data_IF_925491936393
#
_entry.id   IF_925491936393
#
_cell.length_a   1.000
_cell.length_b   1.000
_cell.length_c   1.000
_cell.angle_alpha   90.00
_cell.angle_beta   90.00
_cell.angle_gamma   90.00
#
_symmetry.space_group_name_H-M   'P 1'
#
loop_
_entity.id
_entity.type
_entity.pdbx_description
1 polymer ?
#
# COMPACT_ATOMS: atom_id res chain seq x y z
N UNK A 1 8.75 25.41 -9.22
CA UNK A 1 8.97 25.08 -8.47
C UNK A 1 9.59 23.97 -8.69
N UNK A 2 11.35 23.38 -7.87
CA UNK A 2 11.87 22.38 -8.58
C UNK A 2 10.70 20.68 -8.67
N UNK A 3 11.31 19.71 -9.61
CA UNK A 3 10.73 18.60 -9.98
C UNK A 3 10.27 17.69 -8.58
N UNK A 4 9.73 16.82 -8.69
CA UNK A 4 9.75 15.93 -7.38
C UNK A 4 11.42 15.21 -7.29
N UNK A 5 11.73 14.85 -8.86
CA UNK A 5 13.04 13.83 -8.70
C UNK A 5 14.35 14.75 -8.02
N UNK A 6 14.64 16.28 -8.51
CA UNK A 6 15.62 16.88 -7.45
C UNK A 6 14.93 17.34 -6.38
N UNK A 7 13.64 17.45 -5.83
CA UNK A 7 13.67 17.57 -4.74
C UNK A 7 13.99 15.79 -3.95
N UNK A 8 14.11 14.91 -4.51
CA UNK A 8 13.96 13.67 -3.75
C UNK A 8 15.83 13.27 -3.71
N UNK A 9 16.36 13.82 -4.84
CA UNK A 9 17.82 14.11 -4.93
C UNK A 9 18.60 14.80 -3.97
N UNK A 10 17.93 16.19 -3.78
CA UNK A 10 18.50 16.52 -2.53
C UNK A 10 17.74 16.16 -0.67
N UNK A 11 17.01 15.43 -0.58
CA UNK A 11 16.67 14.97 -0.09
C UNK A 11 17.81 13.58 0.52
N UNK A 12 18.10 13.26 -0.41
CA UNK A 12 19.22 11.87 -0.52
C UNK A 12 20.36 12.11 0.32
N UNK A 13 20.71 13.63 -0.52
CA UNK A 13 22.00 14.30 0.10
C UNK A 13 22.46 14.85 1.27
N UNK A 14 21.09 14.87 2.09
CA UNK A 14 21.08 15.49 3.50
C UNK A 14 21.58 14.63 4.24
N UNK A 15 23.17 14.91 5.52
CA UNK A 15 23.85 15.04 6.03
C UNK A 15 22.91 14.59 7.43
N UNK A 16 22.33 14.35 7.73
CA UNK A 16 21.25 14.43 9.00
C UNK A 16 19.82 14.86 8.50
N UNK A 17 18.62 13.66 8.98
CA UNK A 17 17.34 13.67 8.41
C UNK A 17 16.93 13.40 9.66
N UNK A 18 16.00 15.02 9.64
CA UNK A 18 15.02 15.45 11.36
C UNK A 18 13.78 15.10 10.51
N UNK A 19 13.07 15.16 9.74
CA UNK A 19 11.84 14.78 9.86
C UNK A 19 11.72 13.54 8.45
N UNK A 20 10.85 12.50 8.65
CA UNK A 20 10.40 10.97 8.03
C UNK A 20 9.38 11.35 7.50
N UNK A 21 8.76 10.97 6.40
CA UNK A 21 7.82 10.52 5.91
C UNK A 21 7.46 9.25 5.31
N UNK A 22 7.09 8.08 6.12
CA UNK A 22 6.85 6.80 5.96
C UNK A 22 5.70 5.89 5.71
N UNK A 23 5.89 5.05 4.96
CA UNK A 23 4.67 4.17 4.43
C UNK A 23 4.72 3.18 5.07
N UNK A 24 3.65 2.01 4.85
CA UNK A 24 3.20 0.85 5.29
C UNK A 24 4.62 0.27 4.66
N UNK A 25 4.90 -1.35 5.71
CA UNK A 25 6.02 -2.41 5.36
C UNK A 25 5.52 -2.93 4.19
N UNK A 26 4.21 -2.64 3.53
CA UNK A 26 3.94 -3.82 2.32
C UNK A 26 4.24 -2.92 1.10
N UNK A 27 4.83 -1.40 1.43
CA UNK A 27 5.28 -0.81 0.12
C UNK A 27 4.38 -0.73 -1.01
N UNK A 28 3.32 -0.94 -1.17
CA UNK A 28 2.61 -0.42 -2.17
C UNK A 28 2.62 0.50 -2.94
N UNK A 29 1.82 0.69 -4.08
CA UNK A 29 1.86 2.27 -4.43
C UNK A 29 1.40 3.27 -3.88
N UNK A 30 0.01 3.15 -3.39
CA UNK A 30 -0.27 3.88 -1.86
C UNK A 30 0.74 4.19 -0.90
N UNK A 31 1.26 3.54 -0.25
CA UNK A 31 2.49 3.72 1.08
C UNK A 31 3.75 4.59 0.24
N UNK A 32 4.11 3.81 -1.32
CA UNK A 32 4.91 4.90 -2.16
C UNK A 32 4.77 6.16 -1.81
N UNK A 33 3.74 6.67 -2.85
CA UNK A 33 3.24 7.80 -3.43
C UNK A 33 3.23 8.67 -2.78
N UNK A 34 2.48 8.07 -1.23
CA UNK A 34 1.73 9.24 -0.48
C UNK A 34 2.78 9.24 0.05
N UNK A 35 4.41 8.70 0.80
CA UNK A 35 5.41 9.27 1.17
C UNK A 35 5.88 10.33 0.39
N UNK A 36 6.52 9.64 -0.85
CA UNK A 36 6.86 10.69 -1.70
C UNK A 36 6.56 12.33 -1.97
N UNK A 37 4.78 12.15 -2.18
CA UNK A 37 4.29 13.24 -2.22
C UNK A 37 3.81 13.93 -1.45
N UNK A 38 3.46 13.42 0.01
CA UNK A 38 3.41 14.19 1.29
C UNK A 38 4.52 14.99 1.64
N UNK A 39 5.99 14.56 1.70
CA UNK A 39 7.30 14.94 1.90
C UNK A 39 7.24 16.03 0.82
N UNK A 40 7.26 15.82 -0.55
CA UNK A 40 7.01 17.33 -1.44
C UNK A 40 6.65 18.51 -1.03
N UNK A 41 4.78 17.95 -0.75
CA UNK A 41 4.07 19.20 -0.47
C UNK A 41 4.20 19.87 1.00
N UNK A 42 4.86 19.50 2.04
CA UNK A 42 5.04 19.63 3.06
C UNK A 42 6.18 20.61 3.22
N UNK A 43 7.29 20.21 2.27
CA UNK A 43 8.42 20.83 2.49
C UNK A 43 8.43 21.85 1.33
N UNK A 44 7.28 22.42 0.62
CA UNK A 44 7.00 23.39 -0.64
C UNK A 44 6.52 24.78 0.18
N UNK A 45 6.54 25.68 -0.56
CA UNK A 45 6.16 26.84 0.65
C UNK A 45 4.44 26.97 0.35
N UNK A 46 3.57 27.10 0.60
CA UNK A 46 2.06 27.50 0.32
C UNK A 46 2.13 28.40 -0.65
N UNK A 47 1.46 28.43 -1.69
CA UNK A 47 1.46 29.59 -2.46
C UNK A 47 -0.20 29.79 -2.71
N UNK A 48 -0.59 29.78 -1.62
CA UNK A 48 -1.80 30.96 -0.83
C UNK A 48 -1.58 31.73 -0.36
N UNK A 49 -1.99 33.07 -0.82
CA UNK A 49 -1.94 34.41 -0.75
C UNK A 49 -3.10 34.20 0.72
N UNK A 50 -2.48 34.48 1.77
CA UNK A 50 -3.55 34.82 3.11
C UNK A 50 -3.82 36.59 2.59
N UNK A 51 -4.51 36.57 2.13
CA UNK A 51 -5.49 37.75 1.99
C UNK A 51 -6.26 37.97 2.68
N UNK A 52 -6.06 38.01 4.53
CA UNK A 52 -6.01 38.11 5.70
C UNK A 52 -4.78 38.92 6.57
N UNK A 53 -4.65 39.87 5.46
CA UNK A 53 -3.65 41.02 6.76
C UNK A 53 -4.22 42.50 6.34
N UNK A 54 -5.21 42.41 7.37
CA UNK A 54 -5.88 43.94 8.12
C UNK A 54 -4.33 43.99 8.77
N UNK A 55 -3.71 45.49 8.55
CA UNK A 55 -2.87 46.12 9.19
C UNK A 55 -3.08 46.13 11.09
N UNK A 56 -1.40 45.69 10.98
CA UNK A 56 -0.73 46.97 12.41
C UNK A 56 0.83 46.36 12.18
N UNK A 57 1.30 47.35 11.92
CA UNK A 57 3.16 47.09 11.84
C UNK A 57 3.49 46.94 12.94
N UNK A 58 4.10 45.73 13.22
CA UNK A 58 5.19 45.79 14.24
C UNK A 58 6.76 44.75 13.33
N UNK A 59 7.53 45.34 13.52
CA UNK A 59 8.92 45.21 12.96
C UNK A 59 8.87 43.87 13.77
N UNK A 60 9.13 42.73 13.05
CA UNK A 60 9.45 41.13 13.56
C UNK A 60 10.77 40.66 12.54
N UNK A 61 12.20 40.89 13.34
CA UNK A 61 13.11 40.23 12.81
C UNK A 61 12.96 39.26 11.95
N UNK A 62 13.79 39.29 10.62
CA UNK A 62 13.63 38.61 9.53
C UNK A 62 14.76 37.16 9.84
N UNK A 63 14.80 36.50 11.00
CA UNK A 63 15.06 35.46 11.24
C UNK A 63 14.44 34.26 10.64
N UNK A 64 15.04 34.08 9.31
CA UNK A 64 14.83 33.07 8.48
C UNK A 64 14.93 31.70 9.23
N UNK A 65 14.02 31.48 9.51
CA UNK A 65 14.00 29.94 10.18
C UNK A 65 13.82 28.83 8.58
N UNK A 66 14.68 28.26 8.82
CA UNK A 66 14.85 27.48 7.38
C UNK A 66 13.53 26.16 7.92
N UNK A 67 13.19 26.31 7.29
CA UNK A 67 11.51 25.21 6.80
C UNK A 67 12.62 23.80 6.99
N UNK A 68 12.42 23.23 8.08
CA UNK A 68 13.25 21.71 8.02
C UNK A 68 12.58 20.86 7.01
N UNK A 69 13.16 20.39 5.77
CA UNK A 69 12.54 19.72 4.95
C UNK A 69 11.92 18.13 5.46
N UNK A 70 10.91 17.72 4.85
CA UNK A 70 10.46 16.72 5.33
C UNK A 70 10.97 15.43 4.14
N UNK A 71 11.71 14.21 4.83
CA UNK A 71 12.55 13.42 3.60
C UNK A 71 11.04 11.88 3.56
N UNK A 72 11.03 11.55 2.23
CA UNK A 72 10.34 10.38 2.15
C UNK A 72 10.91 9.24 2.27
N UNK A 73 10.67 8.24 2.75
CA UNK A 73 11.07 6.95 3.57
C UNK A 73 10.33 5.84 2.40
N UNK A 74 10.92 5.08 1.89
CA UNK A 74 10.17 4.10 1.16
C UNK A 74 10.61 2.72 1.97
N UNK A 75 9.70 2.14 2.36
CA UNK A 75 9.34 1.03 3.51
C UNK A 75 9.90 -0.09 3.30
N UNK A 76 10.46 -0.36 2.02
CA UNK A 76 11.02 -1.76 1.23
C UNK A 76 11.97 -0.85 0.64
N UNK A 77 13.20 -1.87 0.43
CA UNK A 77 14.18 -1.51 -0.51
C UNK A 77 13.94 -1.21 -2.11
N UNK A 78 14.88 -0.32 -2.34
CA UNK A 78 14.99 0.17 -3.99
C UNK A 78 15.31 -1.01 -4.94
N UNK A 79 15.85 -2.28 -4.31
CA UNK A 79 15.96 -3.75 -5.14
C UNK A 79 14.15 -4.41 -5.35
N UNK A 80 13.65 -4.13 -4.09
CA UNK A 80 12.32 -4.98 -4.16
C UNK A 80 11.21 -4.31 -4.61
N UNK A 81 11.22 -2.76 -4.58
CA UNK A 81 10.73 -1.94 -5.58
C UNK A 81 10.59 -2.04 -6.95
N UNK A 82 12.00 -2.27 -7.64
CA UNK A 82 12.06 -2.63 -9.08
C UNK A 82 11.64 -4.01 -9.35
N UNK A 83 11.61 -4.99 -8.71
CA UNK A 83 11.03 -6.27 -9.22
C UNK A 83 9.86 -6.83 -8.58
N UNK A 84 9.35 -6.05 -7.40
CA UNK A 84 8.48 -6.35 -6.89
C UNK A 84 7.06 -5.72 -6.95
N UNK A 85 7.33 -4.48 -7.78
CA UNK A 85 6.76 -3.62 -7.91
C UNK A 85 6.15 -2.37 -8.80
N UNK A 86 5.83 -3.40 -10.24
CA UNK A 86 5.79 -2.87 -11.69
C UNK A 86 4.96 -2.07 -11.69
N UNK A 87 3.36 -1.92 -11.05
CA UNK A 87 2.92 -0.69 -11.13
C UNK A 87 3.34 0.54 -10.70
N UNK A 88 4.54 0.40 -9.51
CA UNK A 88 5.04 1.55 -8.69
C UNK A 88 5.96 2.38 -9.77
N UNK A 89 6.74 1.25 -10.24
CA UNK A 89 7.49 1.44 -11.44
C UNK A 89 7.26 2.50 -12.55
N UNK A 90 5.96 1.85 -13.30
CA UNK A 90 5.71 2.47 -13.98
C UNK A 90 5.67 4.21 -13.80
N UNK A 91 4.70 4.10 -13.25
CA UNK A 91 3.93 5.37 -11.89
C UNK A 91 5.26 6.80 -11.91
N UNK A 92 6.78 6.13 -11.59
CA UNK A 92 7.86 6.58 -11.10
C UNK A 92 8.93 6.65 -12.92
N UNK A 93 8.19 5.98 -13.65
CA UNK A 93 8.51 6.49 -14.70
C UNK A 93 8.09 7.55 -16.02
N UNK A 94 6.41 7.30 -15.43
CA UNK A 94 5.71 8.63 -16.13
C UNK A 94 6.39 9.82 -15.24
N UNK A 95 6.69 9.78 -14.04
CA UNK A 95 6.56 11.42 -13.52
C UNK A 95 7.92 11.12 -13.68
N UNK A 96 8.77 10.60 -14.35
CA UNK A 96 10.20 11.51 -14.33
C UNK A 96 11.36 11.13 -12.83
N UNK A 97 10.74 10.08 -11.82
CA UNK A 97 11.45 10.10 -10.81
C UNK A 97 12.27 8.60 -11.12
N UNK A 98 13.73 8.51 -11.14
CA UNK A 98 14.79 7.83 -10.94
C UNK A 98 14.78 6.59 -9.52
N UNK A 99 14.17 5.67 -9.66
CA UNK A 99 14.48 4.84 -8.18
C UNK A 99 15.66 5.14 -7.09
N UNK A 100 16.70 5.50 -7.97
CA UNK A 100 17.83 5.94 -7.32
C UNK A 100 17.87 7.10 -6.06
N UNK A 101 16.53 7.80 -6.41
CA UNK A 101 16.75 9.01 -5.77
C UNK A 101 16.36 8.82 -4.34
N UNK A 102 15.31 7.60 -4.55
CA UNK A 102 14.55 7.27 -3.57
C UNK A 102 15.04 6.81 -2.67
N UNK A 103 14.83 7.08 -0.60
CA UNK A 103 15.50 7.22 0.28
C UNK A 103 14.75 5.80 0.85
N UNK A 104 15.21 4.28 1.13
CA UNK A 104 14.87 2.83 1.03
C UNK A 104 15.36 2.77 2.71
N UNK A 105 14.82 1.62 3.15
CA UNK A 105 15.10 0.68 4.50
C UNK A 105 16.50 0.59 4.78
N UNK A 106 17.14 0.54 3.26
CA UNK A 106 18.96 -0.01 3.72
C UNK A 106 19.54 1.48 3.60
N UNK A 107 18.97 2.50 3.13
CA UNK A 107 19.89 3.21 3.57
C UNK A 107 19.81 4.14 5.08
N UNK A 108 18.88 3.64 6.00
CA UNK A 108 18.52 3.37 7.18
C UNK A 108 19.47 2.11 7.76
N UNK A 109 19.69 0.85 7.79
CA UNK A 109 20.57 0.51 7.77
C UNK A 109 22.05 0.58 7.81
N UNK A 110 22.24 1.13 6.65
CA UNK A 110 23.72 1.54 6.42
C UNK A 110 24.35 2.68 6.90
N UNK A 111 23.41 3.72 7.48
CA UNK A 111 23.58 4.61 8.11
C UNK A 111 22.54 5.25 9.31
N UNK A 112 22.42 4.49 10.41
CA UNK A 112 21.19 4.96 11.43
C UNK A 112 21.44 6.00 11.82
N UNK A 113 22.70 6.70 12.55
CA UNK A 113 22.87 7.73 12.85
C UNK A 113 22.36 8.69 12.16
N UNK A 114 22.57 8.80 10.89
CA UNK A 114 21.45 10.13 9.53
C UNK A 114 20.55 10.14 10.51
N UNK A 115 19.68 9.28 11.04
CA UNK A 115 18.29 9.07 10.83
C UNK A 115 17.50 9.44 12.50
N UNK A 116 18.80 9.44 13.38
CA UNK A 116 18.24 9.08 14.41
C UNK A 116 17.29 10.23 15.35
N UNK A 117 16.32 10.01 15.78
CA UNK A 117 15.50 11.38 16.57
C UNK A 117 15.21 12.12 15.67
N UNK A 118 14.55 11.35 14.89
CA UNK A 118 13.60 12.22 13.96
C UNK A 118 11.97 11.76 13.96
N UNK A 119 11.74 13.21 13.63
CA UNK A 119 10.38 13.33 13.75
C UNK A 119 9.21 12.21 12.81
N UNK A 120 8.46 11.33 12.90
CA UNK A 120 7.69 10.77 11.68
C UNK A 120 6.33 11.08 11.86
N UNK A 121 5.97 11.18 10.48
CA UNK A 121 4.94 10.73 9.59
C UNK A 121 4.86 9.71 9.10
N UNK A 122 3.54 9.13 9.31
CA UNK A 122 3.26 8.30 9.08
C UNK A 122 1.90 8.03 7.62
N UNK A 123 2.07 7.59 6.75
CA UNK A 123 0.94 7.81 5.99
C UNK A 123 0.86 5.85 5.52
N UNK A 124 -0.26 6.22 5.37
CA UNK A 124 -1.07 4.69 4.96
C UNK A 124 -0.94 3.36 5.65
N UNK A 125 -0.73 3.69 6.98
CA UNK A 125 -0.88 3.23 7.71
C UNK A 125 -0.51 3.78 9.90
N UNK A 126 -1.08 3.44 10.68
CA UNK A 126 -1.35 4.11 12.10
C UNK A 126 -0.20 3.50 13.11
N UNK A 127 0.46 2.80 12.94
CA UNK A 127 1.48 2.03 14.01
C UNK A 127 2.41 2.00 13.10
N UNK A 128 3.48 2.83 13.91
CA UNK A 128 4.78 2.45 13.75
C UNK A 128 5.30 0.90 14.17
N UNK A 129 5.56 0.39 13.03
CA UNK A 129 6.60 -1.59 13.67
C UNK A 129 7.98 -1.40 14.05
N UNK A 130 8.15 -1.19 15.23
CA UNK A 130 9.22 -0.44 15.75
C UNK A 130 10.57 -1.57 16.24
N UNK A 131 10.26 -3.10 15.38
CA UNK A 131 11.35 -4.22 15.99
C UNK A 131 12.56 -3.59 15.56
N UNK A 132 12.80 -3.42 14.12
CA UNK A 132 13.99 -2.83 13.63
C UNK A 132 14.70 -1.36 14.00
N UNK A 133 13.60 -0.33 14.41
CA UNK A 133 14.69 0.78 14.26
C UNK A 133 14.15 1.45 15.28
N UNK A 134 13.72 0.44 16.14
CA UNK A 134 13.34 1.34 17.86
C UNK A 134 14.63 1.54 18.74
N UNK A 135 15.52 1.79 18.38
CA UNK A 135 16.88 2.34 18.75
C UNK A 135 17.45 3.51 17.99
N UNK A 136 16.40 4.15 17.01
CA UNK A 136 16.62 5.59 16.69
C UNK A 136 16.26 6.84 17.15
N UNK A 137 14.88 6.09 18.03
CA UNK A 137 14.71 7.05 19.25
C UNK A 137 13.14 7.95 18.01
N UNK A 138 12.87 7.25 17.06
CA UNK A 138 11.83 8.28 16.34
C UNK A 138 10.54 8.64 17.28
N UNK A 139 9.96 9.48 16.94
CA UNK A 139 8.74 10.02 17.26
C UNK A 139 7.78 10.44 16.03
N UNK A 140 6.09 9.30 16.30
CA UNK A 140 5.76 9.69 15.97
C UNK A 140 4.44 11.01 15.98
N UNK A 141 4.54 12.20 15.20
CA UNK A 141 3.99 13.36 15.21
C UNK A 141 3.02 13.67 14.18
N UNK A 142 2.85 12.86 13.09
CA UNK A 142 1.62 13.02 12.18
C UNK A 142 1.39 11.52 11.68
N UNK A 143 -0.11 11.27 11.11
CA UNK A 143 -0.50 10.20 10.91
C UNK A 143 -1.73 10.57 10.04
N UNK A 144 -1.31 9.85 8.45
CA UNK A 144 -2.69 10.40 7.70
C UNK A 144 -2.69 8.98 6.96
N UNK A 145 -4.20 8.24 7.13
CA UNK A 145 -4.17 6.94 6.98
C UNK A 145 -5.98 6.54 6.68
N UNK A 146 -5.98 5.57 5.72
CA UNK A 146 -7.09 5.35 5.87
C UNK A 146 -7.81 3.74 6.14
N UNK A 147 -7.11 3.32 6.78
CA UNK A 147 -7.15 2.05 7.55
C UNK A 147 -8.13 2.76 8.83
N UNK A 148 -8.19 1.01 9.56
CA UNK A 148 -8.45 1.09 10.95
C UNK A 148 -7.78 1.78 12.01
N UNK A 149 -8.48 2.77 12.84
CA UNK A 149 -7.75 3.60 13.67
C UNK A 149 -7.27 2.36 15.18
N UNK A 150 -5.70 2.28 15.27
CA UNK A 150 -5.29 1.47 16.44
C UNK A 150 -5.69 2.34 17.55
N UNK A 151 -5.70 3.77 17.33
CA UNK A 151 -6.00 4.33 18.74
C UNK A 151 -4.38 4.83 19.09
N UNK A 152 -3.35 4.69 18.32
CA UNK A 152 -2.03 4.86 18.77
C UNK A 152 -1.97 6.10 18.68
N UNK A 153 -0.40 6.85 19.15
CA UNK A 153 0.13 8.38 19.72
C UNK A 153 -0.69 9.37 19.59
N UNK A 154 -2.23 8.93 20.58
CA UNK A 154 -3.32 10.26 20.27
C UNK A 154 -2.54 11.62 21.35
N UNK A 155 -1.53 11.26 22.18
CA UNK A 155 -0.86 12.23 23.08
C UNK A 155 0.31 12.99 22.41
N UNK A 156 1.13 12.58 21.27
CA UNK A 156 2.44 12.97 20.55
C UNK A 156 2.09 13.47 19.10
N UNK A 157 0.65 13.15 18.73
CA UNK A 157 0.42 13.60 16.77
C UNK A 157 -0.13 14.81 17.11
N UNK A 158 0.43 15.62 16.59
CA UNK A 158 0.33 16.90 15.61
C UNK A 158 -0.50 16.96 14.67
N UNK A 159 -1.06 15.72 13.99
CA UNK A 159 -1.76 15.76 12.83
C UNK A 159 -2.36 14.39 13.22
N UNK A 160 -3.99 13.93 13.53
CA UNK A 160 -4.27 12.83 13.31
C UNK A 160 -5.03 12.59 12.36
N UNK A 161 -5.03 12.28 11.22
CA UNK A 161 -5.96 12.57 9.74
C UNK A 161 -6.08 10.98 9.42
N UNK A 162 -7.60 10.40 9.68
CA UNK A 162 -7.59 8.86 9.78
C UNK A 162 -9.07 9.00 9.06
N UNK A 163 -9.23 8.58 7.79
CA UNK A 163 -10.13 8.58 6.94
C UNK A 163 -11.11 7.07 7.28
N UNK A 164 -11.49 6.87 7.95
CA UNK A 164 -12.17 5.12 8.54
C UNK A 164 -13.12 5.66 9.60
N UNK A 165 -14.42 5.60 9.31
CA UNK A 165 -15.47 6.00 9.86
C UNK A 165 -16.73 4.97 9.92
N UNK A 166 -17.28 4.58 11.33
CA UNK A 166 -18.14 3.41 10.89
C UNK A 166 -18.59 2.17 10.14
N UNK A 167 -16.98 1.53 10.56
CA UNK A 167 -16.12 0.52 10.58
C UNK A 167 -15.95 0.03 8.60
N UNK A 168 -15.64 1.86 7.94
CA UNK A 168 -15.61 1.73 6.61
C UNK A 168 -14.21 3.10 6.37
N UNK A 169 -13.44 2.73 5.57
CA UNK A 169 -12.50 3.77 4.99
C UNK A 169 -13.57 4.51 4.33
N UNK A 170 -13.33 5.62 4.37
CA UNK A 170 -14.24 7.00 3.83
C UNK A 170 -13.52 7.52 2.27
N UNK A 171 -12.06 6.76 1.66
CA UNK A 171 -11.20 6.90 0.94
C UNK A 171 -11.15 5.57 0.33
N UNK A 172 -10.63 5.11 -1.38
CA UNK A 172 -10.06 4.16 -1.79
C UNK A 172 -8.62 4.14 -1.28
N UNK A 173 -7.86 5.19 -0.80
CA UNK A 173 -6.45 5.14 -0.81
C UNK A 173 -6.17 6.30 0.07
N UNK A 174 -5.11 6.26 0.48
CA UNK A 174 -4.19 7.56 1.47
C UNK A 174 -3.59 8.58 0.26
N UNK A 175 -3.37 7.67 -0.66
CA UNK A 175 -3.27 9.14 -1.89
C UNK A 175 -3.83 10.19 -2.22
N UNK A 176 -5.54 10.06 -1.86
CA UNK A 176 -6.84 10.91 -2.42
C UNK A 176 -6.29 11.70 -1.04
N UNK A 177 -5.96 11.75 0.23
CA UNK A 177 -6.12 12.67 0.73
C UNK A 177 -4.82 13.14 0.53
N UNK A 178 -3.91 13.00 0.09
CA UNK A 178 -2.57 13.63 -0.37
C UNK A 178 -2.91 14.50 -1.56
N UNK A 179 -3.37 14.06 -2.14
CA UNK A 179 -4.38 14.79 -3.51
C UNK A 179 -5.09 15.63 -3.46
N UNK A 180 -5.95 15.90 -2.16
CA UNK A 180 -6.84 17.14 -1.58
C UNK A 180 -5.65 17.92 -0.94
N UNK A 181 -4.71 17.68 -0.45
CA UNK A 181 -3.71 18.49 0.03
C UNK A 181 -3.01 19.56 -0.95
N UNK A 182 -2.33 18.41 -1.76
CA UNK A 182 -2.32 18.96 -2.93
C UNK A 182 -2.37 20.23 -3.36
N UNK A 183 -4.27 19.97 -3.81
CA UNK A 183 -4.74 20.71 -4.88
C UNK A 183 -5.27 21.66 -4.09
N UNK A 184 -5.56 21.95 -2.39
CA UNK A 184 -5.79 23.05 -1.43
C UNK A 184 -4.36 24.16 -1.67
N UNK A 185 -3.62 23.21 -1.48
CA UNK A 185 -2.06 24.09 -1.09
C UNK A 185 -1.06 25.09 -1.79
N UNK A 186 -1.26 24.16 -3.30
CA UNK A 186 -1.14 24.29 -4.93
C UNK A 186 -1.68 25.47 -5.87
N UNK A 187 -1.72 26.52 -5.83
CA UNK A 187 -2.53 27.08 -6.92
C UNK A 187 -2.29 26.12 -8.40
N UNK A 188 -1.30 25.49 -8.71
CA UNK A 188 -1.65 24.37 -9.65
C UNK A 188 -0.25 23.52 -8.96
N UNK A 189 -0.44 22.12 -9.46
CA UNK A 189 -0.27 20.70 -8.67
C UNK A 189 1.01 20.47 -10.22
N UNK A 190 1.98 20.52 -9.70
CA UNK A 190 3.40 19.99 -10.76
C UNK A 190 3.17 18.61 -11.25
N UNK A 191 3.00 18.19 -12.39
CA UNK A 191 2.49 17.24 -13.54
C UNK A 191 2.93 15.93 -12.82
N UNK A 192 4.25 15.87 -12.34
CA UNK A 192 5.02 14.95 -11.80
C UNK A 192 4.93 14.08 -10.69
N UNK A 193 3.91 15.14 -10.07
CA UNK A 193 3.54 14.53 -8.25
C UNK A 193 1.83 14.04 -8.48
N UNK A 194 1.04 15.06 -9.76
CA UNK A 194 -0.08 14.90 -9.74
C UNK A 194 -0.70 13.39 -10.67
N UNK A 195 0.44 12.75 -11.44
CA UNK A 195 0.66 11.63 -12.32
C UNK A 195 0.83 10.60 -11.10
N UNK A 196 1.62 10.47 -10.28
CA UNK A 196 1.51 9.35 -9.15
C UNK A 196 -0.01 9.78 -8.67
N UNK A 197 0.11 10.56 -7.62
CA UNK A 197 -1.31 10.89 -6.68
C UNK A 197 -2.70 10.01 -7.85
N UNK A 198 -2.38 10.24 -9.33
CA UNK A 198 -4.10 9.81 -9.84
C UNK A 198 -3.77 8.99 -10.57
N UNK A 199 -2.47 8.49 -10.93
CA UNK A 199 -2.48 6.83 -11.07
C UNK A 199 -2.94 6.18 -10.18
N UNK A 200 -2.38 5.96 -8.77
CA UNK A 200 -2.51 5.30 -7.36
C UNK A 200 -4.30 5.32 -6.90
N UNK A 201 -5.01 6.64 -7.10
CA UNK A 201 -6.19 6.84 -6.78
C UNK A 201 -7.07 6.08 -7.63
N UNK A 202 -6.21 5.95 -9.36
CA UNK A 202 -7.47 5.01 -10.10
C UNK A 202 -7.45 3.74 -9.77
N UNK A 203 -5.76 3.39 -9.17
CA UNK A 203 -5.68 1.72 -8.97
C UNK A 203 -6.42 1.31 -7.87
N UNK A 204 -6.34 2.11 -6.56
CA UNK A 204 -6.95 1.58 -5.40
C UNK A 204 -9.00 1.51 -5.68
N UNK A 205 -9.22 2.80 -6.46
CA UNK A 205 -11.01 2.92 -6.87
C UNK A 205 -10.94 2.03 -7.85
N UNK A 206 -10.19 1.11 -8.52
CA UNK A 206 -10.42 0.67 -9.39
C UNK A 206 -11.00 1.07 -10.79
N UNK A 207 -10.60 2.54 -10.97
CA UNK A 207 -10.98 3.48 -11.58
C UNK A 207 -12.04 3.80 -11.51
N UNK A 208 -13.10 4.04 -10.16
CA UNK A 208 -14.18 4.48 -9.79
C UNK A 208 -15.37 3.53 -10.29
N UNK A 209 -14.93 2.10 -10.87
CA UNK A 209 -15.77 1.23 -11.12
C UNK A 209 -17.04 0.72 -10.08
N UNK A 210 -18.40 1.23 -10.29
CA UNK A 210 -19.04 0.91 -8.76
C UNK A 210 -19.50 -0.68 -8.89
N UNK A 211 -18.91 -1.18 -9.54
CA UNK A 211 -18.98 -3.34 -9.22
C UNK A 211 -18.08 -3.54 -8.39
N UNK A 212 -16.39 -2.51 -8.65
CA UNK A 212 -15.45 -3.13 -7.48
C UNK A 212 -16.00 -2.80 -5.83
N UNK A 213 -17.39 -1.33 -5.46
CA UNK A 213 -17.22 -0.88 -4.16
C UNK A 213 -16.49 -0.51 -3.51
N UNK A 214 -14.86 -0.24 -4.57
CA UNK A 214 -13.95 0.76 -3.47
C UNK A 214 -13.90 2.71 -4.17
N UNK A 215 -14.18 2.54 -4.87
CA UNK A 215 -14.13 4.16 -4.85
C UNK A 215 -14.91 5.20 -4.17
N UNK A 216 -15.40 6.15 -3.77
CA UNK A 216 -15.44 7.02 -3.03
C UNK A 216 -15.92 8.25 -3.70
N UNK A 217 -17.02 8.99 -3.27
CA UNK A 217 -17.29 10.96 -3.94
C UNK A 217 -15.82 11.30 -3.53
N UNK A 218 -14.85 11.52 -2.52
CA UNK A 218 -14.26 11.82 -2.07
C UNK A 218 -12.36 11.62 -3.42
N UNK A 219 -12.31 10.38 -3.55
CA UNK A 219 -11.71 10.19 -4.53
C UNK A 219 -12.52 10.65 -5.70
N UNK A 220 -13.45 10.59 -6.13
CA UNK A 220 -13.08 10.81 -7.59
C UNK A 220 -13.37 12.44 -7.78
N UNK A 221 -13.76 13.04 -6.69
CA UNK A 221 -13.51 14.69 -6.04
C UNK A 221 -12.24 14.80 -6.39
N UNK A 222 -11.08 14.38 -6.06
CA UNK A 222 -9.85 14.06 -5.98
C UNK A 222 -9.31 13.65 -7.55
N UNK A 223 -9.32 13.08 -8.05
CA UNK A 223 -9.04 12.83 -9.75
C UNK A 223 -9.67 13.96 -9.92
N UNK A 224 -10.95 14.77 -9.98
CA UNK A 224 -11.52 15.61 -10.88
C UNK A 224 -10.67 16.99 -10.95
N UNK A 225 -10.17 17.18 -9.56
CA UNK A 225 -9.58 18.27 -8.78
C UNK A 225 -8.14 18.14 -9.83
N UNK A 226 -7.06 17.31 -9.52
CA UNK A 226 -6.21 17.22 -10.47
C UNK A 226 -6.05 16.97 -11.85
N UNK A 227 -6.62 16.60 -12.50
CA UNK A 227 -7.43 17.20 -13.49
C UNK A 227 -7.22 18.37 -14.37
N UNK A 228 -8.29 19.34 -13.20
CA UNK A 228 -8.44 20.31 -13.74
C UNK A 228 -7.18 21.68 -13.28
N UNK A 229 -6.47 21.13 -12.14
CA UNK A 229 -5.70 21.60 -11.42
C UNK A 229 -3.94 22.16 -11.66
N UNK A 230 -3.93 20.63 -12.41
CA UNK A 230 -2.52 20.68 -13.29
C UNK A 230 -2.23 21.12 -14.43
N UNK A 231 -0.95 21.92 -14.62
CA UNK A 231 -0.59 21.94 -16.00
C UNK A 231 0.37 20.71 -16.63
N UNK A 232 -0.79 19.64 -17.25
CA UNK A 232 0.27 18.60 -17.45
C UNK A 232 0.86 18.78 -18.89
N UNK A 233 1.60 20.09 -19.35
CA UNK A 233 2.10 20.35 -20.54
C UNK A 233 3.63 21.14 -19.65
N UNK A 234 3.48 20.98 -18.22
CA UNK A 234 5.00 21.72 -17.86
C UNK A 234 6.34 21.16 -18.35
N UNK A 235 6.43 19.76 -18.77
CA UNK A 235 7.47 19.01 -19.20
C UNK A 235 7.67 17.89 -18.37
N UNK A 236 7.48 17.93 -17.14
CA UNK A 236 7.99 17.24 -15.95
C UNK A 236 7.48 15.77 -16.37
N UNK A 237 6.34 15.06 -16.75
CA UNK A 237 5.81 13.76 -17.56
C UNK A 237 6.25 13.61 -18.23
N UNK A 238 7.31 12.58 -18.60
CA UNK A 238 7.37 11.59 -20.18
C UNK A 238 6.51 10.32 -19.89
N UNK A 239 5.51 10.38 -21.10
CA UNK A 239 5.13 8.92 -21.32
C UNK A 239 5.75 8.86 -22.50
N UNK A 240 6.51 7.85 -22.68
CA UNK A 240 7.07 7.48 -23.83
C UNK A 240 6.03 6.85 -24.75
N UNK A 241 5.27 6.73 -25.87
CA UNK A 241 4.97 6.12 -26.52
C UNK A 241 5.58 4.56 -27.02
N UNK A 242 4.99 3.83 -26.25
CA UNK A 242 5.41 2.38 -26.78
C UNK A 242 4.74 2.18 -28.75
N UNK A 243 4.56 1.79 -29.15
CA UNK A 243 4.44 1.98 -30.58
C UNK A 243 3.10 1.12 -30.85
N UNK A 244 2.05 1.38 -29.58
CA UNK A 244 0.68 0.76 -29.61
C UNK A 244 -0.49 2.23 -29.34
N UNK A 245 -1.35 2.18 -30.70
CA UNK A 245 -1.72 3.21 -31.09
C UNK A 245 -3.04 4.10 -29.96
N UNK A 246 -2.90 3.94 -29.06
CA UNK A 246 -3.04 4.11 -27.55
C UNK A 246 -3.24 5.60 -27.13
N UNK A 247 -3.23 6.34 -27.27
CA UNK A 247 -2.52 7.79 -27.13
C UNK A 247 -2.71 7.87 -25.52
N UNK A 248 -2.51 7.81 -24.50
CA UNK A 248 -2.53 8.02 -23.04
C UNK A 248 -2.69 9.62 -22.83
N UNK A 249 -2.66 10.23 -23.66
CA UNK A 249 -2.96 11.80 -23.38
C UNK A 249 -4.10 12.07 -24.45
N UNK A 250 -4.67 13.00 -23.92
CA UNK A 250 -5.67 13.93 -24.55
C UNK A 250 -4.76 14.58 -25.50
N UNK A 251 -4.68 14.85 -26.97
CA UNK A 251 -3.64 15.78 -27.83
C UNK A 251 -4.32 17.44 -27.66
N UNK A 252 -5.69 17.60 -27.48
CA UNK A 252 -6.08 18.70 -27.22
C UNK A 252 -5.86 19.75 -25.54
N UNK A 253 -5.94 18.91 -24.72
CA UNK A 253 -6.11 19.23 -23.26
C UNK A 253 -4.67 19.73 -23.03
N UNK A 254 -3.92 18.04 -23.12
CA UNK A 254 -2.66 17.43 -22.86
C UNK A 254 -2.77 16.84 -21.57
N UNK A 255 -4.01 16.47 -21.25
CA UNK A 255 -4.41 15.63 -20.28
C UNK A 255 -4.41 13.94 -20.65
N UNK A 256 -3.93 13.92 -18.97
CA UNK A 256 -3.94 12.21 -19.25
C UNK A 256 -5.59 11.80 -19.19
N UNK A 257 -5.30 10.22 -20.21
CA UNK A 257 -7.20 9.48 -20.03
C UNK A 257 -7.11 8.61 -18.78
N UNK A 258 -7.86 8.64 -17.49
CA UNK A 258 -7.24 8.33 -16.54
C UNK A 258 -7.83 6.33 -16.81
N UNK A 259 -8.93 6.48 -17.88
CA UNK A 259 -9.07 4.80 -18.16
C UNK A 259 -7.94 3.85 -18.82
N UNK A 260 -7.27 4.74 -19.70
CA UNK A 260 -5.87 4.27 -20.28
C UNK A 260 -4.82 4.46 -19.24
N UNK A 261 -4.70 5.22 -18.21
CA UNK A 261 -3.51 5.00 -17.54
C UNK A 261 -4.01 4.16 -15.97
N UNK A 262 -5.48 3.87 -15.96
CA UNK A 262 -5.85 2.63 -14.91
C UNK A 262 -5.47 1.36 -15.75
N UNK A 263 -5.57 1.03 -17.17
CA UNK A 263 -6.10 -0.18 -18.09
C UNK A 263 -4.07 -0.34 -17.77
N UNK A 264 -3.01 0.29 -18.20
CA UNK A 264 -1.88 0.59 -18.06
C UNK A 264 -1.32 -0.35 -16.84
N UNK A 265 -1.66 0.56 -15.97
CA UNK A 265 -1.25 0.27 -14.54
C UNK A 265 -1.75 -1.11 -13.83
N UNK A 266 -3.38 -1.41 -14.21
CA UNK A 266 -3.37 -2.78 -13.87
C UNK A 266 -3.06 -3.84 -14.54
N UNK A 267 -2.83 -3.35 -15.82
CA UNK A 267 -1.60 -4.57 -16.80
C UNK A 267 -0.40 -4.95 -16.02
N UNK A 268 0.02 -3.70 -15.73
CA UNK A 268 1.66 -4.01 -14.97
C UNK A 268 1.19 -4.58 -13.96
N UNK A 269 0.61 -4.31 -13.01
CA UNK A 269 0.21 -5.24 -12.06
C UNK A 269 -0.24 -6.45 -11.81
N UNK A 270 -0.63 -7.02 -12.91
CA UNK A 270 -1.34 -8.48 -13.16
C UNK A 270 -0.58 -9.00 -14.41
N UNK A 271 0.53 -8.54 -14.60
CA UNK A 271 1.45 -9.34 -15.34
C UNK A 271 1.96 -10.83 -14.85
N UNK A 272 0.96 -11.27 -15.31
CA UNK A 272 1.31 -13.39 -15.40
C UNK A 272 2.91 -13.67 -15.52
N UNK A 273 3.37 -12.56 -16.80
CA UNK A 273 5.05 -13.35 -16.84
C UNK A 273 6.00 -12.70 -15.30
N UNK A 274 5.50 -11.69 -14.99
CA UNK A 274 6.10 -11.16 -13.93
C UNK A 274 5.57 -11.76 -12.59
N UNK A 275 4.57 -12.44 -12.50
CA UNK A 275 4.26 -13.28 -11.09
C UNK A 275 4.61 -14.37 -11.31
N UNK A 276 4.77 -15.09 -11.99
CA UNK A 276 5.53 -16.15 -12.82
C UNK A 276 6.62 -16.65 -12.71
N UNK A 277 7.55 -15.55 -12.62
CA UNK A 277 9.39 -15.18 -12.44
C UNK A 277 9.48 -15.32 -11.23
N UNK A 278 8.79 -14.74 -10.21
CA UNK A 278 8.59 -14.70 -8.45
C UNK A 278 8.97 -15.63 -8.23
N UNK A 279 10.03 -15.88 -7.37
CA UNK A 279 9.58 -17.39 -6.61
C UNK A 279 8.75 -17.02 -5.55
N UNK A 280 8.64 -18.45 -4.58
CA UNK A 280 7.27 -18.92 -3.89
C UNK A 280 7.86 -17.28 -2.62
N UNK A 281 8.67 -17.45 -2.38
CA UNK A 281 8.61 -16.09 -0.92
C UNK A 281 8.71 -14.91 -1.27
N UNK A 282 8.61 -14.45 -2.58
CA UNK A 282 8.88 -13.18 -2.99
C UNK A 282 6.74 -12.95 -3.24
N UNK A 283 6.72 -14.25 -3.85
CA UNK A 283 4.75 -13.78 -3.86
C UNK A 283 4.12 -14.05 -3.24
N UNK A 284 5.05 -14.64 -2.13
CA UNK A 284 3.97 -14.25 -0.56
C UNK A 284 4.06 -13.06 -0.33
N UNK A 285 5.28 -12.73 0.32
CA UNK A 285 5.63 -11.52 0.73
C UNK A 285 4.96 -10.46 0.06
N UNK A 286 4.81 -9.86 -0.91
CA UNK A 286 4.56 -8.88 -1.97
C UNK A 286 3.29 -7.94 -1.49
N UNK A 287 2.47 -8.91 -0.80
CA UNK A 287 1.17 -8.48 -0.12
C UNK A 287 0.87 -9.12 0.87
N UNK A 288 2.07 -9.23 1.87
CA UNK A 288 1.94 -9.86 3.26
C UNK A 288 1.33 -9.31 4.16
N UNK A 289 0.07 -9.14 5.27
CA UNK A 289 0.30 -8.95 6.45
C UNK A 289 0.11 -9.73 7.27
N UNK A 290 0.66 -9.50 8.48
CA UNK A 290 0.85 -10.55 9.97
C UNK A 290 -0.11 -9.72 10.67
N UNK A 291 -1.37 -10.75 11.49
CA UNK A 291 -2.27 -10.68 12.39
C UNK A 291 -2.02 -10.79 13.94
N UNK A 292 -2.19 -10.45 14.94
CA UNK A 292 -1.94 -10.75 16.55
C UNK A 292 -3.12 -10.59 16.51
N UNK A 293 -3.87 -11.78 17.25
CA UNK A 293 -5.19 -11.22 17.86
C UNK A 293 -4.99 -11.06 19.18
N UNK A 294 -6.14 -10.40 19.76
CA UNK A 294 -6.25 -9.42 21.27
C UNK A 294 -6.80 -10.62 21.76
N UNK A 295 -6.72 -11.77 21.80
CA UNK A 295 -7.01 -12.87 22.89
C UNK A 295 -6.27 -14.15 22.06
N UNK A 296 -6.51 -14.92 23.29
CA UNK A 296 -5.51 -16.04 23.29
C UNK A 296 -5.71 -17.47 22.31
N UNK A 297 -5.27 -17.86 21.52
CA UNK A 297 -5.58 -18.60 20.69
C UNK A 297 -5.24 -20.28 21.20
N UNK A 298 -6.35 -21.24 20.55
CA UNK A 298 -6.03 -22.61 21.64
C UNK A 298 -4.60 -23.47 20.79
N UNK A 299 -4.27 -22.59 20.18
CA UNK A 299 -3.00 -23.82 19.44
C UNK A 299 -1.57 -22.72 18.92
N UNK A 300 -1.52 -21.54 20.02
CA UNK A 300 -0.74 -20.90 19.94
C UNK A 300 -0.64 -20.04 21.24
N UNK A 301 -1.20 -20.26 22.28
CA UNK A 301 -1.10 -19.17 23.01
C UNK A 301 -1.47 -18.19 22.83
N UNK A 302 -1.74 -17.20 23.55
CA UNK A 302 -2.12 -15.77 24.20
C UNK A 302 -1.41 -15.11 23.06
N UNK A 303 -2.18 -13.99 21.94
CA UNK A 303 -1.58 -13.76 20.84
C UNK A 303 -0.83 -14.48 19.18
N UNK A 304 -0.61 -15.48 19.28
CA UNK A 304 -0.18 -16.18 18.31
C UNK A 304 -0.83 -15.76 16.92
N UNK A 305 0.62 -15.19 16.36
CA UNK A 305 0.24 -14.14 15.03
C UNK A 305 0.11 -15.35 14.11
N UNK A 306 -0.67 -14.61 12.98
CA UNK A 306 -1.13 -15.61 11.50
C UNK A 306 -0.91 -14.22 10.24
N UNK A 307 -0.89 -14.86 9.32
CA UNK A 307 -0.36 -14.42 8.30
C UNK A 307 -1.19 -14.56 7.58
N UNK A 308 -1.79 -13.56 6.47
CA UNK A 308 -1.99 -13.36 5.14
C UNK A 308 -1.57 -12.81 4.03
N UNK A 309 -1.12 -13.45 2.66
CA UNK A 309 -0.74 -12.82 1.91
C UNK A 309 -1.66 -13.05 0.88
N UNK A 310 -1.63 -12.23 -0.27
CA UNK A 310 -2.19 -12.13 -1.72
C UNK A 310 -1.35 -12.27 -2.88
N UNK A 311 -1.96 -13.25 -3.66
CA UNK A 311 -0.77 -13.57 -4.91
C UNK A 311 -1.83 -13.47 -6.04
N UNK A 312 -1.33 -12.71 -7.17
CA UNK A 312 -1.95 -12.73 -8.18
C UNK A 312 -1.70 -13.47 -9.46
N UNK A 313 -1.94 -14.81 -8.87
CA UNK A 313 -2.06 -16.01 -9.84
C UNK A 313 -2.81 -16.91 -9.16
N UNK A 314 -3.39 -17.92 -10.24
CA UNK A 314 -4.21 -19.22 -9.45
C UNK A 314 -3.35 -19.92 -9.10
N UNK A 315 -4.07 -21.02 -8.25
CA UNK A 315 -3.14 -22.03 -7.22
C UNK A 315 -2.39 -22.95 -8.23
N UNK A 316 -3.19 -23.15 -9.57
CA UNK A 316 -2.00 -24.30 -10.37
C UNK A 316 -1.09 -23.38 -10.97
N UNK A 317 -0.97 -22.31 -11.23
CA UNK A 317 0.24 -21.60 -11.61
C UNK A 317 1.24 -21.17 -10.34
N UNK A 318 0.33 -20.86 -8.93
CA UNK A 318 1.37 -21.20 -8.27
C UNK A 318 2.23 -22.34 -7.54
N UNK A 319 1.58 -23.59 -8.07
CA UNK A 319 2.19 -24.25 -7.85
C UNK A 319 2.98 -25.15 -9.00
N UNK A 320 2.80 -24.30 -9.74
CA UNK A 320 3.96 -24.52 -10.52
C UNK A 320 5.74 -24.23 -10.63
N UNK A 321 5.28 -23.30 -9.02
CA UNK A 321 7.01 -23.15 -9.39
C UNK A 321 7.56 -23.75 -8.21
N UNK A 322 8.74 -23.85 -8.21
CA UNK A 322 9.80 -24.24 -7.90
C UNK A 322 9.67 -24.56 -5.86
N UNK A 323 9.51 -26.35 -5.82
CA UNK A 323 9.03 -26.61 -4.22
C UNK A 323 8.55 -25.95 -3.14
N UNK A 324 7.01 -25.21 -3.40
CA UNK A 324 5.62 -24.76 -3.31
C UNK A 324 5.89 -24.86 -1.76
N UNK A 325 5.52 -26.93 -1.29
CA UNK A 325 5.26 -26.49 -0.10
C UNK A 325 6.87 -26.53 1.07
N UNK A 326 7.90 -26.74 0.98
CA UNK A 326 8.90 -26.15 1.23
C UNK A 326 9.24 -25.03 1.77
N UNK A 327 9.01 -23.69 0.48
CA UNK A 327 8.91 -22.85 0.51
C UNK A 327 7.93 -21.88 1.42
N UNK A 328 6.57 -22.70 1.31
CA UNK A 328 5.82 -22.52 2.33
C UNK A 328 6.30 -22.49 3.69
N UNK A 329 6.78 -23.37 4.27
CA UNK A 329 6.87 -23.40 5.26
C UNK A 329 8.22 -23.23 6.10
N UNK A 330 9.21 -22.61 5.02
CA UNK A 330 10.15 -21.37 5.16
C UNK A 330 9.68 -20.06 5.15
N UNK A 331 8.38 -19.73 4.58
CA UNK A 331 8.06 -18.95 4.67
C UNK A 331 7.53 -18.37 6.42
N UNK A 332 6.55 -19.34 6.38
CA UNK A 332 5.75 -19.75 7.99
C UNK A 332 6.57 -19.24 9.43
N UNK A 333 8.04 -20.32 8.77
CA UNK A 333 8.92 -20.30 9.73
C UNK A 333 9.38 -18.56 10.43
N UNK A 334 9.74 -17.80 8.80
CA UNK A 334 10.95 -16.65 8.92
C UNK A 334 9.64 -15.73 9.01
N UNK A 335 8.35 -16.04 9.18
CA UNK A 335 7.52 -15.01 9.59
C UNK A 335 7.01 -15.28 11.06
N UNK A 336 7.28 -16.19 11.40
CA UNK A 336 7.05 -17.12 12.91
C UNK A 336 5.77 -16.95 13.08
N UNK A 337 5.21 -17.31 12.15
CA UNK A 337 3.37 -17.83 11.96
C UNK A 337 3.24 -19.07 11.98
N UNK A 338 1.95 -19.84 12.90
CA UNK A 338 1.42 -21.06 12.99
C UNK A 338 0.69 -21.46 11.21
N UNK A 339 0.11 -20.31 11.48
CA UNK A 339 -1.02 -20.12 9.81
C UNK A 339 -0.83 -19.07 9.19
N UNK A 340 -1.28 -19.79 7.95
CA UNK A 340 -0.82 -18.39 6.87
C UNK A 340 -2.43 -18.91 5.66
N UNK A 341 -3.05 -17.80 5.64
CA UNK A 341 -4.01 -17.97 4.63
C UNK A 341 -3.18 -17.14 3.29
N UNK A 342 -3.17 -17.95 2.06
CA UNK A 342 -2.75 -17.41 0.46
C UNK A 342 -4.13 -17.24 -0.13
N UNK A 343 -4.44 -15.92 -0.33
CA UNK A 343 -5.00 -15.08 -1.16
C UNK A 343 -5.02 -15.11 -2.99
N UNK A 344 -5.18 -15.86 -3.54
CA UNK A 344 -5.13 -16.12 -4.55
C UNK A 344 -6.32 -14.94 -5.21
N UNK A 345 -5.75 -14.07 -6.23
CA UNK A 345 -6.88 -13.27 -6.97
C UNK A 345 -5.96 -13.21 -8.61
N UNK A 346 -7.05 -13.70 -9.59
CA UNK A 346 -6.22 -13.64 -10.85
C UNK A 346 -8.11 -13.56 -12.24
N UNK A 347 -7.27 -13.20 -13.25
CA UNK A 347 -7.90 -13.11 -14.10
C UNK A 347 -8.33 -14.84 -15.08
N UNK A 348 -9.38 -15.19 -15.34
CA UNK A 348 -9.46 -16.00 -15.95
C UNK A 348 -9.72 -15.83 -18.08
N UNK A 349 -8.41 -16.43 -18.26
CA UNK A 349 -8.34 -16.35 -19.98
C UNK A 349 -9.58 -16.82 -20.40
N UNK A 350 -10.44 -16.78 -20.29
CA UNK A 350 -11.60 -17.45 -20.78
C UNK A 350 -12.90 -16.31 -20.42
N UNK A 351 -13.01 -15.31 -19.83
CA UNK A 351 -13.81 -15.18 -19.24
C UNK A 351 -13.71 -13.29 -18.72
N UNK A 352 -12.50 -12.82 -19.05
CA UNK A 352 -11.69 -11.44 -18.07
C UNK A 352 -12.68 -11.73 -17.15
N UNK A 353 -13.04 -12.16 -16.03
CA UNK A 353 -13.65 -12.08 -14.96
C UNK A 353 -12.44 -12.24 -13.79
N UNK A 354 -12.58 -11.07 -13.17
CA UNK A 354 -12.19 -11.76 -11.33
C UNK A 354 -12.11 -13.03 -11.12
N UNK A 355 -11.31 -14.18 -10.86
CA UNK A 355 -11.57 -14.64 -9.83
C UNK A 355 -10.89 -14.82 -8.89
N UNK A 356 -11.32 -15.37 -7.50
CA UNK A 356 -10.27 -15.83 -6.00
C UNK A 356 -10.76 -16.91 -5.83
N UNK A 357 -9.59 -17.27 -4.80
CA UNK A 357 -9.48 -18.51 -4.29
C UNK A 357 -8.56 -18.35 -2.76
N UNK A 358 -9.27 -19.42 -1.59
CA UNK A 358 -8.25 -19.17 -0.57
C UNK A 358 -7.54 -20.46 -0.02
N UNK A 359 -6.65 -20.12 0.28
CA UNK A 359 -5.76 -21.66 0.40
C UNK A 359 -5.10 -21.36 1.67
N UNK A 360 -5.53 -22.44 2.44
CA UNK A 360 -5.61 -22.62 4.56
C UNK A 360 -4.13 -22.96 4.40
N UNK A 361 -3.09 -22.60 5.05
CA UNK A 361 -2.00 -23.18 5.58
C UNK A 361 -1.59 -23.06 7.03
N UNK A 362 -1.51 -24.90 7.27
CA UNK A 362 -1.21 -24.74 9.27
C UNK A 362 -0.41 -25.49 9.40
N UNK A 363 0.40 -25.59 10.40
CA UNK A 363 1.22 -26.62 10.99
C UNK A 363 0.59 -27.67 11.76
N UNK A 364 -0.51 -27.85 12.15
CA UNK A 364 -1.41 -28.34 12.83
C UNK A 364 -3.16 -29.23 12.18
N UNK A 365 -3.22 -30.33 12.35
CA UNK A 365 -4.29 -30.74 11.42
C UNK A 365 -5.52 -30.29 12.09
N UNK A 366 -5.63 -30.62 13.09
CA UNK A 366 -7.18 -30.13 14.25
C UNK A 366 -7.03 -28.61 13.94
N UNK A 367 -6.20 -28.03 13.87
CA UNK A 367 -6.35 -26.29 13.47
C UNK A 367 -6.80 -26.26 12.26
N UNK A 368 -6.65 -26.93 10.84
CA UNK A 368 -6.95 -26.85 9.83
C UNK A 368 -8.15 -27.46 9.54
N UNK A 369 -8.59 -28.41 10.35
CA UNK A 369 -9.66 -29.01 10.21
C UNK A 369 -10.73 -28.25 11.11
N UNK A 370 -10.39 -27.71 12.48
CA UNK A 370 -11.22 -26.58 13.03
C UNK A 370 -11.66 -25.09 12.16
N UNK A 371 -10.44 -24.57 11.55
CA UNK A 371 -10.69 -23.29 10.58
C UNK A 371 -11.16 -23.41 9.20
N UNK A 372 -10.81 -24.81 9.18
CA UNK A 372 -12.53 -25.17 7.96
C UNK A 372 -13.55 -25.22 8.06
N UNK A 373 -13.88 -25.82 9.05
CA UNK A 373 -15.33 -25.65 9.66
C UNK A 373 -16.27 -24.80 9.99
N UNK A 374 -14.96 -23.74 10.78
CA UNK A 374 -15.45 -22.19 11.04
C UNK A 374 -16.11 -21.58 9.44
N UNK A 375 -14.67 -21.86 8.96
CA UNK A 375 -15.35 -20.83 7.50
C UNK A 375 -16.37 -21.11 6.70
N UNK A 376 -16.95 -22.51 6.56
CA UNK A 376 -17.97 -23.33 6.15
C UNK A 376 -19.46 -23.17 6.97
N UNK A 377 -19.49 -22.91 7.98
CA UNK A 377 -20.64 -22.19 9.09
C UNK A 377 -20.46 -21.09 8.84
N UNK A 378 -19.99 -20.38 8.37
CA UNK A 378 -20.37 -18.43 8.53
C UNK A 378 -21.88 -18.14 8.25
N UNK A 379 -22.30 -17.52 8.70
CA UNK A 379 -23.51 -16.85 8.34
C UNK A 379 -23.53 -16.41 7.11
N UNK A 380 -25.11 -15.96 6.11
CA UNK A 380 -24.96 -15.55 4.75
C UNK A 380 -24.21 -14.11 5.10
N UNK A 381 -24.36 -13.49 5.68
CA UNK A 381 -23.60 -11.94 5.30
C UNK A 381 -21.84 -12.04 5.52
N UNK A 382 -21.35 -13.34 6.13
CA UNK A 382 -19.83 -13.15 6.33
C UNK A 382 -19.45 -14.54 5.17
N UNK A 383 -20.35 -15.57 4.32
CA UNK A 383 -20.19 -16.77 3.92
C UNK A 383 -19.16 -15.71 2.59
N UNK A 384 -17.96 -16.61 2.46
CA UNK A 384 -17.00 -16.63 0.86
C UNK A 384 -17.21 -17.06 0.33
N UNK A 385 -18.53 -17.90 0.48
CA UNK A 385 -19.32 -19.28 -0.85
C UNK A 385 -17.93 -20.00 -1.23
N UNK A 386 -17.05 -20.76 0.26
CA UNK A 386 -16.06 -21.73 -0.12
C UNK A 386 -16.48 -22.92 -0.94
N UNK A 387 -15.63 -23.11 -2.01
CA UNK A 387 -15.86 -24.64 -2.23
C UNK A 387 -14.92 -25.77 -2.24
N UNK A 388 -14.26 -26.41 -1.84
CA UNK A 388 -12.99 -27.23 -1.44
C UNK A 388 -13.07 -27.81 -2.80
N UNK A 389 -11.54 -27.84 -3.15
CA UNK A 389 -10.81 -28.34 -4.30
C UNK A 389 -10.10 -30.04 -3.42
N UNK A 390 -11.06 -30.96 -4.45
CA UNK A 390 -10.93 -32.12 -4.14
C UNK A 390 -9.11 -33.25 -4.47
N UNK A 391 -8.64 -32.14 -5.29
CA UNK A 391 -7.20 -32.38 -6.42
C UNK A 391 -6.13 -31.22 -5.12
N UNK A 392 -6.39 -30.89 -4.39
CA UNK A 392 -5.56 -29.93 -4.01
C UNK A 392 -5.11 -30.08 -2.42
N UNK A 393 -5.77 -30.81 -1.36
CA UNK A 393 -5.51 -31.28 -0.17
C UNK A 393 -3.74 -32.13 -0.31
N UNK A 394 -3.12 -31.12 0.29
CA UNK A 394 -1.85 -31.61 0.57
C UNK A 394 -1.37 -31.86 1.97
N UNK A 395 -0.55 -32.58 2.47
CA UNK A 395 -0.08 -32.42 3.94
C UNK A 395 1.29 -33.23 3.60
N UNK A 396 2.57 -32.56 4.13
CA UNK A 396 3.97 -32.89 3.89
C UNK A 396 4.76 -32.00 4.86
N UNK A 397 5.52 -32.72 5.81
CA UNK A 397 6.70 -32.15 6.80
C UNK A 397 5.59 -31.81 8.01
N UNK A 398 4.20 -31.80 8.02
CA UNK A 398 3.87 -31.08 9.44
C UNK A 398 2.83 -29.98 8.89
N UNK A 399 2.98 -29.27 7.42
CA UNK A 399 2.27 -28.58 6.97
C UNK A 399 1.00 -29.47 5.98
N UNK A 400 -0.21 -28.67 6.34
CA UNK A 400 -1.27 -29.16 5.95
C UNK A 400 -1.65 -27.76 5.17
N UNK A 401 -2.37 -28.17 3.90
CA UNK A 401 -3.31 -27.38 2.95
C UNK A 401 -4.04 -28.06 2.44
N UNK A 402 -5.05 -26.82 2.89
CA UNK A 402 -6.70 -26.64 1.81
C UNK A 402 -6.26 -25.68 0.72
N UNK A 403 -7.10 -25.90 -0.35
CA UNK A 403 -7.80 -24.61 -0.85
C UNK A 403 -9.12 -24.80 -1.74
N UNK A 404 -9.40 -23.63 -1.87
CA UNK A 404 -11.20 -23.52 -1.79
C UNK A 404 -11.35 -22.64 -3.01
N UNK A 405 -12.00 -22.99 -3.94
CA UNK A 405 -12.76 -21.53 -4.83
C UNK A 405 -13.56 -20.78 -4.09
N UNK A 406 -13.54 -19.44 -4.12
CA UNK A 406 -14.10 -18.50 -3.90
C UNK A 406 -15.21 -18.12 -4.37
N UNK A 407 -16.58 -18.19 -4.24
CA UNK A 407 -17.42 -17.46 -4.75
C UNK A 407 -17.89 -15.73 -4.52
N UNK A 408 -17.49 -15.90 -3.24
CA UNK A 408 -17.56 -14.28 -3.41
C UNK A 408 -16.47 -13.54 -3.59
N UNK A 409 -16.70 -13.24 -4.44
CA UNK A 409 -15.37 -12.57 -5.78
C UNK A 409 -14.83 -11.07 -4.87
N UNK A 410 -15.91 -10.48 -4.20
CA UNK A 410 -15.20 -9.18 -3.88
C UNK A 410 -15.14 -8.94 -2.42
N UNK A 411 -14.72 -10.56 -1.54
CA UNK A 411 -14.49 -10.31 -0.54
C UNK A 411 -12.29 -10.17 -0.85
N UNK A 412 -12.10 -9.16 -0.44
CA UNK A 412 -10.74 -9.55 -0.27
C UNK A 412 -9.64 -9.60 1.12
N UNK A 413 -8.70 -9.31 1.43
CA UNK A 413 -7.90 -9.34 2.38
C UNK A 413 -9.11 -9.08 3.93
N UNK A 414 -9.53 -7.48 3.26
CA UNK A 414 -10.38 -6.46 4.24
C UNK A 414 -11.43 -7.49 4.90
N UNK A 415 -12.27 -8.46 4.23
CA UNK A 415 -12.90 -8.79 4.75
C UNK A 415 -12.50 -10.14 5.42
N UNK A 416 -11.64 -11.11 4.88
CA UNK A 416 -11.39 -12.27 4.80
C UNK A 416 -10.76 -12.21 6.53
N UNK A 417 -9.75 -10.90 6.71
CA UNK A 417 -8.55 -11.14 7.72
C UNK A 417 -9.72 -10.89 8.75
N UNK A 418 -10.81 -10.08 9.08
CA UNK A 418 -11.71 -9.94 10.25
C UNK A 418 -11.89 -11.13 10.86
N UNK A 419 -12.39 -12.46 9.58
CA UNK A 419 -13.28 -13.26 10.15
C UNK A 419 -11.92 -14.80 10.65
N UNK A 420 -10.87 -14.19 9.98
CA UNK A 420 -9.82 -15.04 10.70
C UNK A 420 -9.25 -14.84 12.09
N UNK A 421 -9.44 -14.00 12.71
CA UNK A 421 -8.92 -12.53 13.51
C UNK A 421 -9.86 -13.34 14.86
N UNK A 422 -11.47 -13.24 14.12
CA UNK A 422 -12.42 -13.71 15.35
C UNK A 422 -12.14 -15.52 15.60
N UNK A 423 -11.77 -16.07 14.40
CA UNK A 423 -11.70 -17.47 14.72
C UNK A 423 -10.80 -17.71 15.63
N UNK A 424 -9.64 -16.70 16.06
CA UNK A 424 -8.90 -16.77 16.47
C UNK A 424 -9.00 -16.24 18.25
N UNK A 425 -9.70 -15.44 18.00
CA UNK A 425 -10.18 -14.83 19.53
C UNK A 425 -11.31 -15.96 20.05
N UNK A 426 -11.80 -16.23 19.41
CA UNK A 426 -13.28 -17.21 19.76
C UNK A 426 -13.18 -18.76 20.30
N UNK A 427 -12.06 -19.43 20.05
CA UNK A 427 -11.39 -20.66 19.61
C UNK A 427 -10.89 -20.70 21.19
N UNK A 428 -10.71 -19.90 21.99
CA UNK A 428 -9.91 -19.64 23.11
C UNK A 428 -10.54 -20.31 24.71
N UNK A 429 -11.74 -21.40 24.05
CA UNK A 429 -12.68 -21.48 25.47
C UNK A 429 -12.68 -23.31 25.54
#
# INVERSE_FOLDING_TARGET
MISLAEFLQAQKQQSQIRKLVIGNPAGDADSIVSALCWAYIASSPSTRNDDTNNGDGDNRDDSSSSVVSSSPLASISRHDLQTQRPETLLLLQWASVPVETILDVQDVRSDPERFRGADITLVDHNRLDNTEFSKLNWSVKNIIDHHYDEGLYQDTCEIRDIAFRDDKATVASTTTMVAERATRDFAQVPSDVSILLLGTILLDSVNMNPAAGKGTPRDQAAIDALLAKTNWRDGKVTVKEDDDETQLWDTETGRPHPSILFDRLQQAKFDLKFWKALSVHDSLRLDYKEFTPSKGAPFGGKGAPFGVSTVLLDWNSFMEKDSVPKSVIQFMHDTRVSFLAIMCAYTSSESDALNRQLILCATGKTQMEDMTQYLQDLGEDDNLKLVERNDSTLSMNNLYIRVFDQGKVQASRKQVAPLLIRYFETCSD
#
